data_IF_344382412596
#
_entry.id   IF_344382412596
#
_cell.length_a   1.000
_cell.length_b   1.000
_cell.length_c   1.000
_cell.angle_alpha   90.00
_cell.angle_beta   90.00
_cell.angle_gamma   90.00
#
_symmetry.space_group_name_H-M   'P 1'
#
loop_
_entity.id
_entity.type
_entity.pdbx_description
1 polymer ?
#
# COMPACT_ATOMS: atom_id res chain seq x y z
N UNK A 1 -66.51 18.39 1.06
CA UNK A 1 -64.69 18.10 1.33
C UNK A 1 -64.11 19.33 1.39
N UNK A 2 -63.31 19.94 2.73
CA UNK A 2 -62.99 21.15 3.01
C UNK A 2 -61.67 21.40 2.07
N UNK A 3 -61.92 21.87 0.63
CA UNK A 3 -60.65 22.01 0.14
C UNK A 3 -59.92 23.18 0.74
N UNK A 4 -58.40 22.76 1.28
CA UNK A 4 -57.78 24.10 1.73
C UNK A 4 -57.70 24.79 0.98
N UNK A 5 -58.44 26.20 1.41
CA UNK A 5 -58.32 28.01 0.94
C UNK A 5 -56.71 27.89 0.39
N UNK A 6 -56.00 29.06 0.10
CA UNK A 6 -55.28 29.46 -0.24
C UNK A 6 -54.12 29.40 0.12
N UNK A 7 -53.55 28.97 1.61
CA UNK A 7 -52.65 28.64 2.58
C UNK A 7 -51.49 28.01 1.61
N UNK A 8 -52.10 26.58 1.70
CA UNK A 8 -50.91 26.01 1.45
C UNK A 8 -49.95 25.48 0.32
N UNK A 9 -50.31 26.38 -0.84
CA UNK A 9 -49.64 25.94 -1.97
C UNK A 9 -48.59 26.63 -1.88
N UNK A 10 -48.55 27.96 -1.10
CA UNK A 10 -47.81 28.81 -0.70
C UNK A 10 -46.23 28.24 0.08
N UNK A 11 -47.41 27.49 1.44
CA UNK A 11 -46.33 26.89 2.43
C UNK A 11 -45.25 25.57 1.73
N UNK A 12 -46.00 24.90 0.95
CA UNK A 12 -45.81 23.91 0.22
C UNK A 12 -44.24 24.28 -0.65
N UNK A 13 -44.78 25.31 -1.20
CA UNK A 13 -43.68 26.05 -2.14
C UNK A 13 -41.92 25.94 -1.66
N UNK A 14 -42.45 27.16 -0.48
CA UNK A 14 -41.33 27.16 0.39
C UNK A 14 -40.33 26.26 0.70
N UNK A 15 -41.41 25.51 1.37
CA UNK A 15 -40.88 23.69 1.71
C UNK A 15 -39.82 23.49 0.53
N UNK A 16 -40.83 23.08 -0.64
CA UNK A 16 -39.57 22.49 -1.93
C UNK A 16 -38.25 23.73 -2.40
N UNK A 17 -38.55 24.61 -2.08
CA UNK A 17 -37.74 25.94 -2.66
C UNK A 17 -36.61 25.18 -1.25
N UNK A 18 -36.57 25.17 0.03
CA UNK A 18 -35.54 24.90 0.86
C UNK A 18 -34.68 23.69 0.37
N UNK A 19 -35.54 22.49 0.43
CA UNK A 19 -35.27 21.31 -0.43
C UNK A 19 -34.24 21.55 -1.68
N UNK A 20 -34.74 21.98 -2.33
CA UNK A 20 -34.01 22.52 -3.85
C UNK A 20 -32.61 23.60 -3.37
N UNK A 21 -32.63 24.15 -2.59
CA UNK A 21 -31.33 24.63 -2.22
C UNK A 21 -30.15 23.87 -1.59
N UNK A 22 -31.03 22.73 -0.69
CA UNK A 22 -29.65 22.26 -0.03
C UNK A 22 -28.86 20.97 -0.97
N UNK A 23 -30.32 20.46 -1.58
CA UNK A 23 -29.61 19.90 -2.82
C UNK A 23 -28.85 19.97 -3.64
N UNK A 24 -29.26 21.48 -3.85
CA UNK A 24 -27.97 22.18 -5.03
C UNK A 24 -26.54 22.05 -4.19
N UNK A 25 -26.67 22.98 -2.99
CA UNK A 25 -25.87 23.04 -2.39
C UNK A 25 -24.60 21.68 -2.40
N UNK A 26 -25.18 20.53 -2.17
CA UNK A 26 -24.82 19.23 -1.67
C UNK A 26 -24.12 18.75 -3.72
N UNK A 27 -24.82 19.11 -4.54
CA UNK A 27 -24.17 18.68 -5.72
C UNK A 27 -23.04 19.26 -5.70
N UNK A 28 -22.81 20.41 -5.44
CA UNK A 28 -21.45 21.45 -5.63
C UNK A 28 -20.48 20.88 -4.46
N UNK A 29 -21.08 20.59 -3.46
CA UNK A 29 -19.94 19.68 -2.45
C UNK A 29 -19.63 18.55 -3.59
N UNK A 30 -20.28 18.06 -3.42
CA UNK A 30 -19.97 16.30 -4.39
C UNK A 30 -19.15 16.20 -5.47
N UNK A 31 -19.75 17.71 -5.89
CA UNK A 31 -18.58 17.93 -7.23
C UNK A 31 -17.14 17.86 -7.06
N UNK A 32 -16.95 18.92 -5.93
CA UNK A 32 -15.35 19.26 -5.80
C UNK A 32 -14.78 18.45 -5.16
N UNK A 33 -16.03 17.54 -4.49
CA UNK A 33 -14.89 16.10 -3.76
C UNK A 33 -14.61 15.48 -4.85
N UNK A 34 -15.65 14.98 -6.07
CA UNK A 34 -14.83 14.17 -6.98
C UNK A 34 -13.90 14.71 -8.23
N UNK A 35 -13.81 16.28 -8.35
CA UNK A 35 -12.99 16.68 -8.84
C UNK A 35 -11.38 16.40 -7.82
N UNK A 36 -11.23 16.42 -6.17
CA UNK A 36 -10.17 16.39 -5.83
C UNK A 36 -9.57 14.51 -5.82
N UNK A 37 -10.84 13.82 -6.23
CA UNK A 37 -10.65 12.10 -5.73
C UNK A 37 -9.91 12.00 -7.02
N UNK A 38 -10.80 11.77 -8.20
CA UNK A 38 -9.89 12.21 -9.76
C UNK A 38 -8.50 12.20 -10.28
N UNK A 39 -8.09 13.69 -9.20
CA UNK A 39 -6.95 14.62 -9.30
C UNK A 39 -6.13 13.41 -8.48
N UNK A 40 -6.28 13.27 -7.01
CA UNK A 40 -5.92 12.75 -6.10
C UNK A 40 -5.55 11.12 -6.57
N UNK A 41 -6.26 10.54 -7.47
CA UNK A 41 -6.29 8.96 -7.45
C UNK A 41 -5.60 8.94 -8.80
N UNK A 42 -5.24 10.07 -9.81
CA UNK A 42 -4.62 10.21 -10.71
C UNK A 42 -3.06 10.26 -10.69
N UNK A 43 -2.83 10.88 -9.37
CA UNK A 43 -1.75 11.41 -8.69
C UNK A 43 -0.75 10.06 -8.25
N UNK A 44 -1.92 8.81 -7.58
CA UNK A 44 -1.53 7.89 -6.96
C UNK A 44 -0.95 6.59 -8.11
N UNK A 45 -2.09 6.55 -8.84
CA UNK A 45 -1.54 5.58 -10.33
C UNK A 45 -0.65 5.65 -10.95
N UNK A 46 -0.29 7.38 -11.35
CA UNK A 46 1.55 7.59 -11.90
C UNK A 46 2.03 7.46 -10.43
N UNK A 47 2.29 7.17 -9.49
CA UNK A 47 3.38 7.85 -8.52
C UNK A 47 4.18 5.86 -9.15
N UNK A 48 2.62 4.70 -8.54
CA UNK A 48 2.71 3.80 -8.91
C UNK A 48 3.71 2.77 -10.41
N UNK A 49 3.05 3.55 -11.48
CA UNK A 49 3.73 3.85 -12.70
C UNK A 49 5.41 4.48 -12.68
N UNK A 50 5.76 5.06 -11.26
CA UNK A 50 7.17 5.74 -11.64
C UNK A 50 7.08 6.96 -12.58
N UNK A 51 5.76 7.48 -13.16
CA UNK A 51 5.72 8.25 -14.09
C UNK A 51 5.35 10.01 -13.40
N UNK A 52 5.78 11.09 -14.37
CA UNK A 52 6.16 12.03 -14.05
C UNK A 52 5.18 12.52 -13.49
N UNK A 53 4.62 13.16 -12.17
CA UNK A 53 3.71 13.49 -11.24
C UNK A 53 3.85 14.46 -10.32
N UNK A 54 2.61 14.86 -9.66
CA UNK A 54 3.14 15.88 -8.66
C UNK A 54 3.69 15.41 -7.53
N UNK A 55 3.69 13.72 -6.89
CA UNK A 55 4.15 13.41 -5.78
C UNK A 55 6.14 12.84 -6.46
N UNK A 56 6.13 12.56 -7.69
CA UNK A 56 7.09 12.32 -8.08
C UNK A 56 8.40 13.61 -8.16
N UNK A 57 7.55 15.07 -8.43
CA UNK A 57 8.26 16.28 -9.31
C UNK A 57 8.45 16.74 -7.89
N UNK A 58 7.80 16.90 -6.68
CA UNK A 58 7.60 17.94 -5.76
C UNK A 58 7.80 17.34 -4.11
N UNK A 59 6.89 15.64 -3.88
CA UNK A 59 6.88 15.07 -2.71
C UNK A 59 8.65 13.98 -2.41
N UNK A 60 9.05 13.51 -3.60
CA UNK A 60 10.35 13.02 -3.60
C UNK A 60 11.43 13.61 -3.25
N UNK A 61 11.16 15.07 -4.13
CA UNK A 61 12.92 15.81 -3.24
C UNK A 61 12.66 16.39 -2.68
N UNK A 62 11.45 16.91 -2.08
CA UNK A 62 11.24 17.32 -0.50
C UNK A 62 11.82 16.44 0.77
N UNK A 63 11.37 15.27 0.31
CA UNK A 63 11.52 13.91 1.34
C UNK A 63 13.14 13.97 1.63
N UNK A 64 13.71 13.91 0.91
CA UNK A 64 15.27 13.85 0.19
C UNK A 64 16.05 14.79 0.63
N UNK A 65 15.26 16.07 0.75
CA UNK A 65 16.00 17.17 1.54
C UNK A 65 16.03 17.19 2.86
N UNK A 66 14.96 16.94 3.46
CA UNK A 66 13.94 16.47 4.83
C UNK A 66 14.92 15.83 5.23
N UNK A 67 15.02 14.42 4.78
CA UNK A 67 15.68 12.96 5.47
C UNK A 67 16.88 12.61 4.68
N UNK A 68 17.88 12.50 4.90
CA UNK A 68 19.65 12.20 4.43
C UNK A 68 19.29 10.45 4.17
N UNK A 69 18.25 9.94 3.83
CA UNK A 69 18.61 8.34 3.62
C UNK A 69 19.63 8.22 3.18
N UNK A 70 20.10 8.52 1.85
CA UNK A 70 21.20 8.98 1.45
C UNK A 70 22.51 8.34 2.30
N UNK A 71 22.72 9.54 3.40
CA UNK A 71 23.68 9.29 4.59
C UNK A 71 23.72 8.08 5.15
N UNK A 72 22.41 7.46 6.04
CA UNK A 72 22.00 6.79 6.52
C UNK A 72 22.30 5.20 5.61
N UNK A 73 21.90 5.03 4.52
CA UNK A 73 22.49 3.98 3.51
C UNK A 73 23.50 3.82 3.08
N UNK A 74 24.42 4.87 3.25
CA UNK A 74 26.16 4.67 3.04
C UNK A 74 26.80 4.29 4.08
N UNK A 75 26.54 4.36 5.54
CA UNK A 75 26.42 3.99 6.81
C UNK A 75 26.56 2.78 6.81
N UNK A 76 25.64 2.50 6.77
CA UNK A 76 24.92 0.68 7.09
C UNK A 76 25.72 -0.15 5.97
N UNK A 77 26.08 0.55 4.59
CA UNK A 77 26.49 -0.12 3.46
C UNK A 77 28.06 -0.39 4.23
N UNK A 78 28.63 0.75 4.90
CA UNK A 78 29.79 0.73 5.38
C UNK A 78 30.00 -0.03 6.38
N UNK A 79 28.98 0.05 7.04
CA UNK A 79 29.26 -1.02 8.84
C UNK A 79 28.97 -2.60 8.09
N UNK A 80 28.57 -2.82 7.22
CA UNK A 80 27.97 -4.15 6.03
C UNK A 80 29.30 -4.39 6.14
N UNK A 81 29.94 -3.81 5.46
CA UNK A 81 31.18 -4.25 4.38
C UNK A 81 32.51 -4.38 5.87
N UNK A 82 32.34 -3.18 6.79
CA UNK A 82 33.62 -3.47 8.09
C UNK A 82 33.42 -4.99 8.52
N UNK A 83 31.80 -5.46 8.75
CA UNK A 83 31.77 -6.33 9.39
C UNK A 83 31.97 -7.57 8.51
N UNK A 84 31.27 -7.37 7.03
CA UNK A 84 32.09 -8.86 6.37
C UNK A 84 33.79 -8.70 6.05
N UNK A 85 34.51 -7.82 6.09
CA UNK A 85 35.69 -7.92 5.75
C UNK A 85 36.14 -8.33 7.09
N UNK A 86 35.94 -8.24 8.01
CA UNK A 86 35.92 -8.42 9.89
C UNK A 86 35.88 -10.27 9.41
N UNK A 87 34.25 -10.93 9.19
CA UNK A 87 34.35 -12.15 9.05
C UNK A 87 35.13 -12.67 8.09
N UNK A 88 35.28 -12.43 6.76
CA UNK A 88 36.47 -12.89 6.19
C UNK A 88 37.96 -13.08 6.43
N UNK A 89 38.30 -11.94 7.12
CA UNK A 89 39.68 -12.27 7.50
C UNK A 89 39.35 -13.33 8.64
N UNK A 90 38.65 -13.05 9.85
CA UNK A 90 38.44 -14.10 10.62
C UNK A 90 38.25 -15.78 10.08
N UNK A 91 37.94 -15.91 9.25
CA UNK A 91 37.60 -17.45 8.06
C UNK A 91 39.20 -17.81 7.52
N UNK A 92 39.69 -16.69 7.06
CA UNK A 92 41.18 -16.60 6.53
C UNK A 92 41.90 -16.94 7.67
N UNK A 93 41.87 -16.97 8.46
CA UNK A 93 42.51 -17.69 10.08
C UNK A 93 42.38 -18.97 9.63
N UNK A 94 41.34 -19.90 8.54
CA UNK A 94 41.35 -21.32 9.28
C UNK A 94 41.07 -21.90 8.08
N UNK A 95 41.63 -21.22 7.15
CA UNK A 95 41.37 -21.58 5.61
C UNK A 95 42.90 -20.86 4.92
N UNK A 96 43.26 -22.15 3.86
CA UNK A 96 44.48 -21.33 2.51
C UNK A 96 43.99 -21.84 1.43
N UNK A 97 44.38 -21.44 0.54
CA UNK A 97 44.39 -22.22 -0.86
C UNK A 97 45.45 -23.53 -1.01
N UNK A 98 46.11 -24.15 -0.16
CA UNK A 98 47.11 -25.04 -0.50
C UNK A 98 46.30 -26.22 -0.41
N UNK A 99 46.02 -27.21 -1.33
CA UNK A 99 45.55 -28.42 -1.27
C UNK A 99 46.33 -29.13 -0.22
N UNK A 100 47.63 -29.15 0.03
CA UNK A 100 48.28 -29.66 0.53
C UNK A 100 48.36 -29.50 2.34
N UNK A 101 48.26 -30.58 3.41
CA UNK A 101 48.24 -30.74 4.38
C UNK A 101 49.58 -30.82 5.45
N UNK A 102 50.82 -30.01 6.38
CA UNK A 102 50.33 -28.95 6.50
C UNK A 102 51.52 -28.22 5.60
N UNK A 103 50.72 -26.94 4.72
CA UNK A 103 51.09 -26.36 3.99
C UNK A 103 51.44 -25.02 4.64
N UNK A 104 51.05 -23.86 5.22
CA UNK A 104 51.74 -23.01 5.98
C UNK A 104 51.49 -22.61 7.11
N UNK A 105 50.58 -22.95 8.03
CA UNK A 105 50.00 -22.97 9.60
C UNK A 105 49.35 -24.66 9.60
N UNK A 106 49.65 -25.17 10.94
CA UNK A 106 48.37 -26.34 11.22
C UNK A 106 47.53 -26.18 11.01
N UNK A 107 47.20 -24.53 11.46
CA UNK A 107 45.31 -23.86 11.68
C UNK A 107 44.64 -24.36 10.13
N UNK A 108 44.94 -24.29 9.35
CA UNK A 108 44.81 -24.11 8.00
C UNK A 108 44.31 -25.31 7.48
N UNK A 109 42.96 -25.80 8.35
CA UNK A 109 42.48 -27.13 7.83
C UNK A 109 41.39 -27.36 6.80
N UNK A 110 41.15 -25.86 6.31
CA UNK A 110 40.19 -25.92 5.10
C UNK A 110 40.64 -25.03 4.12
N UNK A 111 39.94 -25.41 2.89
CA UNK A 111 40.14 -24.74 1.60
C UNK A 111 38.88 -23.65 1.75
N UNK A 112 39.87 -22.35 1.49
CA UNK A 112 38.77 -21.06 1.06
C UNK A 112 38.04 -21.23 0.02
N UNK A 113 36.72 -21.43 0.03
CA UNK A 113 35.49 -20.74 -0.69
C UNK A 113 36.31 -19.43 -1.79
N UNK A 114 35.54 -19.90 -3.02
CA UNK A 114 35.87 -19.09 -4.43
C UNK A 114 37.56 -18.46 -4.24
N UNK A 115 38.74 -19.47 -3.31
CA UNK A 115 39.51 -19.12 -3.64
C UNK A 115 40.28 -17.69 -3.21
N UNK A 116 38.99 -17.18 -2.15
CA UNK A 116 39.64 -16.00 -1.47
C UNK A 116 41.45 -16.04 -1.01
N UNK A 117 41.69 -14.53 -0.86
CA UNK A 117 43.11 -14.20 -0.51
C UNK A 117 43.61 -13.15 0.39
N UNK A 118 42.31 -12.22 0.37
CA UNK A 118 42.63 -10.76 1.21
C UNK A 118 40.83 -10.80 1.65
N UNK A 119 40.64 -9.84 3.15
CA UNK A 119 39.72 -9.77 3.88
C UNK A 119 38.92 -8.95 2.50
N UNK A 120 39.33 -7.89 1.41
CA UNK A 120 38.75 -7.08 0.96
C UNK A 120 37.64 -7.73 -0.15
N UNK A 121 37.86 -8.88 -0.63
CA UNK A 121 37.20 -9.75 -1.31
C UNK A 121 35.79 -10.19 -1.05
N UNK A 122 35.19 -9.63 0.56
CA UNK A 122 34.15 -9.77 0.85
C UNK A 122 33.74 -8.40 1.53
N UNK A 123 32.46 -7.92 0.30
CA UNK A 123 32.26 -6.85 0.41
C UNK A 123 30.52 -6.35 1.23
N UNK A 124 29.91 -7.76 0.91
CA UNK A 124 28.72 -8.09 2.07
C UNK A 124 29.04 -8.74 2.93
N UNK A 125 27.64 -8.99 3.32
CA UNK A 125 27.60 -10.17 4.31
C UNK A 125 26.86 -11.55 3.15
N UNK A 126 26.25 -11.09 1.92
CA UNK A 126 26.27 -12.09 0.95
C UNK A 126 27.35 -13.03 0.84
N UNK A 127 28.47 -12.22 0.16
CA UNK A 127 29.66 -12.49 0.00
C UNK A 127 30.69 -13.77 0.92
N UNK A 128 30.33 -13.59 1.73
CA UNK A 128 30.92 -14.14 3.26
C UNK A 128 30.26 -15.13 3.31
N UNK A 129 28.64 -15.44 3.35
CA UNK A 129 27.64 -16.38 3.17
C UNK A 129 28.52 -17.55 1.95
N UNK A 130 28.36 -17.07 1.06
CA UNK A 130 28.72 -17.45 -0.24
C UNK A 130 30.37 -18.28 0.14
N UNK A 131 31.41 -17.48 0.33
CA UNK A 131 32.45 -17.96 0.80
C UNK A 131 32.60 -19.11 1.69
N UNK A 132 31.88 -18.90 2.50
CA UNK A 132 32.19 -19.94 3.63
C UNK A 132 30.68 -21.02 3.34
N UNK A 133 30.25 -20.97 2.29
CA UNK A 133 29.69 -22.26 1.99
C UNK A 133 30.23 -23.29 0.81
N UNK A 134 30.97 -22.40 0.20
CA UNK A 134 31.87 -22.94 -1.05
C UNK A 134 33.31 -23.15 -0.48
N UNK A 135 33.28 -22.77 1.50
CA UNK A 135 34.63 -23.91 2.10
C UNK A 135 34.55 -24.62 2.21
N UNK A 136 35.47 -25.63 2.00
CA UNK A 136 35.39 -27.29 2.57
C UNK A 136 36.67 -27.99 2.99
N UNK A 137 36.75 -28.76 3.66
CA UNK A 137 38.04 -29.54 4.27
C UNK A 137 38.72 -29.82 3.34
N UNK A 138 40.63 -29.99 3.42
CA UNK A 138 41.42 -29.87 2.30
C UNK A 138 41.08 -31.15 1.88
N UNK A 139 41.20 -31.82 0.86
CA UNK A 139 41.03 -33.62 0.09
C UNK A 139 41.94 -34.69 0.75
N UNK A 140 42.96 -34.04 1.58
CA UNK A 140 44.01 -35.04 2.26
C UNK A 140 43.93 -35.54 3.57
N UNK A 141 42.78 -34.29 4.03
CA UNK A 141 42.32 -34.47 5.69
C UNK A 141 40.78 -34.78 5.62
N UNK A 142 39.69 -35.23 4.54
CA UNK A 142 38.95 -35.27 3.86
C UNK A 142 38.27 -36.49 4.72
N UNK A 143 38.67 -37.75 4.39
CA UNK A 143 38.80 -38.83 4.78
C UNK A 143 38.84 -39.35 6.21
N UNK A 144 39.62 -38.19 6.85
CA UNK A 144 40.28 -38.50 8.60
C UNK A 144 39.18 -37.78 9.19
N UNK A 145 38.56 -36.92 8.66
CA UNK A 145 37.81 -35.69 9.53
C UNK A 145 36.24 -35.83 9.66
N UNK A 146 36.10 -36.40 8.10
CA UNK A 146 34.50 -36.30 7.89
C UNK A 146 34.26 -37.70 7.64
N UNK A 147 34.75 -39.07 8.66
CA UNK A 147 34.84 -40.06 8.54
C UNK A 147 33.12 -40.39 9.33
N UNK A 148 32.37 -39.67 9.49
CA UNK A 148 31.27 -40.55 9.83
C UNK A 148 30.12 -40.40 8.78
N UNK A 149 30.23 -40.56 7.60
CA UNK A 149 29.21 -40.45 6.50
C UNK A 149 29.19 -41.78 6.02
N UNK A 150 27.86 -42.07 5.89
CA UNK A 150 27.61 -43.29 5.53
C UNK A 150 27.36 -43.61 4.16
N UNK A 151 27.64 -42.57 3.36
CA UNK A 151 27.52 -42.74 1.86
C UNK A 151 29.29 -42.69 1.76
N UNK A 152 29.98 -43.78 1.00
CA UNK A 152 30.85 -43.56 0.75
C UNK A 152 31.15 -43.96 -0.79
N UNK A 153 30.14 -43.57 -1.66
CA UNK A 153 30.05 -43.46 -2.92
C UNK A 153 31.26 -42.57 -4.10
N UNK A 154 31.25 -41.52 -3.43
CA UNK A 154 32.31 -40.76 -4.20
C UNK A 154 32.66 -39.87 -2.96
N UNK A 155 34.45 -39.38 -3.36
CA UNK A 155 34.48 -37.79 -1.97
C UNK A 155 33.96 -37.49 -2.48
N UNK A 156 32.45 -36.71 -2.18
CA UNK A 156 32.18 -35.10 -2.50
C UNK A 156 33.10 -34.72 -1.50
N UNK A 157 33.08 -33.27 -1.82
CA UNK A 157 34.38 -32.26 -0.74
C UNK A 157 33.29 -32.38 0.29
N UNK A 158 33.88 -32.41 1.60
CA UNK A 158 33.28 -32.57 2.70
C UNK A 158 33.01 -30.75 3.00
N UNK A 159 31.68 -29.63 2.76
CA UNK A 159 31.76 -28.82 3.33
C UNK A 159 31.64 -28.34 4.84
N UNK A 160 31.62 -26.84 4.90
CA UNK A 160 31.91 -26.57 6.51
C UNK A 160 30.40 -26.81 7.38
N UNK A 161 29.68 -27.25 6.30
CA UNK A 161 28.13 -27.44 7.39
C UNK A 161 28.29 -28.92 7.55
N UNK A 162 28.60 -29.87 6.35
CA UNK A 162 29.27 -30.99 6.79
C UNK A 162 29.94 -31.25 7.75
N UNK A 163 31.12 -30.58 7.84
CA UNK A 163 31.77 -30.74 9.35
C UNK A 163 31.62 -30.21 10.44
N UNK A 164 30.37 -29.20 10.48
CA UNK A 164 30.14 -29.15 11.48
C UNK A 164 29.38 -29.98 12.43
N UNK A 165 28.92 -30.83 11.70
CA UNK A 165 27.83 -32.19 11.76
C UNK A 165 28.41 -33.30 12.29
N UNK A 166 29.33 -33.40 11.00
CA UNK A 166 29.84 -34.98 11.37
C UNK A 166 31.54 -35.39 11.16
N UNK A 167 32.19 -34.00 11.85
CA UNK A 167 33.44 -34.26 11.80
C UNK A 167 33.76 -34.73 13.33
N UNK A 168 35.09 -35.15 12.98
CA UNK A 168 35.54 -35.64 14.75
C UNK A 168 36.59 -34.72 14.97
N UNK A 169 36.55 -33.92 16.72
CA UNK A 169 37.95 -33.34 17.13
C UNK A 169 39.06 -34.07 17.33
N UNK A 170 40.43 -34.18 16.68
CA UNK A 170 41.65 -34.73 17.26
C UNK A 170 42.34 -34.23 18.32
N UNK A 171 42.71 -34.84 19.38
CA UNK A 171 43.74 -34.37 20.59
C UNK A 171 45.16 -34.35 20.54
N UNK A 172 45.20 -35.06 19.42
CA UNK A 172 46.83 -35.57 18.87
C UNK A 172 46.99 -36.22 17.56
N UNK A 173 47.30 -35.56 16.61
CA UNK A 173 47.32 -34.21 16.80
C UNK A 173 46.72 -33.28 16.80
N UNK A 174 46.61 -32.28 16.90
CA UNK A 174 45.72 -31.17 17.58
C UNK A 174 45.22 -30.45 16.72
N UNK A 175 43.74 -31.03 16.24
CA UNK A 175 43.20 -30.53 14.97
C UNK A 175 41.01 -30.81 15.45
N UNK A 176 41.21 -29.34 16.45
CA UNK A 176 39.51 -29.05 16.40
C UNK A 176 38.81 -29.25 15.70
N UNK A 177 38.99 -29.48 14.37
CA UNK A 177 37.96 -29.22 13.19
C UNK A 177 36.33 -29.13 12.99
N UNK A 178 35.61 -29.53 13.72
CA UNK A 178 34.17 -29.96 14.19
C UNK A 178 34.33 -28.10 15.03
N UNK A 179 35.18 -27.76 16.01
CA UNK A 179 34.93 -27.06 16.94
C UNK A 179 35.21 -25.53 16.13
N UNK A 180 35.76 -25.78 14.52
CA UNK A 180 36.27 -24.58 14.19
C UNK A 180 35.27 -24.59 13.23
N UNK A 181 34.77 -25.34 12.67
CA UNK A 181 33.33 -25.29 11.32
C UNK A 181 32.14 -24.75 12.72
N UNK A 182 31.95 -25.70 13.46
CA UNK A 182 30.46 -24.73 14.47
C UNK A 182 31.21 -23.45 14.28
N UNK A 183 31.75 -22.69 15.35
CA UNK A 183 32.04 -21.34 15.15
C UNK A 183 31.93 -20.51 13.82
N UNK A 184 32.22 -20.67 12.96
CA UNK A 184 32.66 -20.19 11.22
C UNK A 184 30.94 -20.59 10.88
N UNK A 185 29.94 -21.93 11.14
CA UNK A 185 28.49 -21.88 11.00
C UNK A 185 27.88 -21.26 11.49
N UNK A 186 27.90 -21.14 13.08
CA UNK A 186 27.80 -20.14 13.92
C UNK A 186 27.30 -18.35 13.40
N UNK A 187 28.85 -18.04 12.70
CA UNK A 187 28.55 -16.61 12.44
C UNK A 187 28.12 -16.44 11.23
N UNK A 188 28.00 -17.32 10.21
CA UNK A 188 27.10 -17.19 9.12
C UNK A 188 25.90 -17.14 9.54
N UNK A 189 25.31 -18.30 10.03
CA UNK A 189 23.61 -18.19 9.99
C UNK A 189 23.08 -16.81 10.87
N UNK A 190 24.63 -15.99 11.48
CA UNK A 190 23.70 -14.77 12.30
C UNK A 190 24.37 -13.81 10.45
N UNK A 191 25.19 -13.94 10.23
CA UNK A 191 25.38 -12.35 8.86
C UNK A 191 24.06 -13.13 8.05
N UNK A 192 23.79 -14.17 7.20
CA UNK A 192 22.22 -14.37 6.71
C UNK A 192 21.33 -14.18 7.15
N UNK A 193 21.01 -14.08 8.60
CA UNK A 193 19.82 -13.27 9.60
C UNK A 193 19.61 -11.71 9.25
N UNK A 194 21.32 -11.39 9.53
CA UNK A 194 21.40 -9.72 9.77
C UNK A 194 20.97 -9.48 7.72
N UNK A 195 21.98 -10.17 6.86
CA UNK A 195 21.29 -9.45 5.17
C UNK A 195 19.90 -9.33 4.99
N UNK A 196 18.95 -10.80 5.59
CA UNK A 196 17.95 -11.04 5.53
C UNK A 196 17.17 -9.67 6.08
N UNK A 197 17.63 -9.01 7.61
CA UNK A 197 16.81 -8.19 7.92
C UNK A 197 16.99 -7.09 7.17
N UNK A 198 18.42 -6.60 6.67
CA UNK A 198 19.29 -5.50 5.80
C UNK A 198 18.10 -5.15 4.91
N UNK A 199 17.83 -6.76 3.87
CA UNK A 199 16.68 -6.44 2.58
C UNK A 199 15.51 -5.76 3.21
N UNK A 200 14.91 -6.00 4.33
CA UNK A 200 13.66 -5.09 4.74
C UNK A 200 13.88 -3.67 4.90
N UNK A 201 15.25 -3.81 5.31
CA UNK A 201 15.10 -2.01 5.62
C UNK A 201 15.43 -1.10 4.95
N UNK A 202 16.57 -1.50 3.98
CA UNK A 202 17.08 -0.67 2.78
C UNK A 202 15.87 -0.33 1.66
N UNK A 203 14.68 -0.82 1.58
CA UNK A 203 13.16 -0.14 1.10
C UNK A 203 12.58 0.73 1.30
N UNK A 204 13.20 0.81 3.19
CA UNK A 204 12.61 1.85 3.92
C UNK A 204 13.33 3.52 4.27
N UNK A 205 14.42 3.06 3.44
CA UNK A 205 15.44 3.82 3.47
C UNK A 205 15.18 4.59 1.88
N UNK A 206 14.29 4.29 1.05
CA UNK A 206 13.21 5.16 0.02
C UNK A 206 12.48 6.33 0.47
N UNK A 207 12.46 7.46 -0.06
CA UNK A 207 11.36 8.28 -0.32
C UNK A 207 9.96 8.06 -1.09
N UNK A 208 10.77 7.32 -1.98
CA UNK A 208 9.95 6.57 -3.41
C UNK A 208 9.07 5.55 -2.50
N UNK A 209 9.56 4.49 -2.02
CA UNK A 209 8.69 3.47 -0.86
C UNK A 209 7.66 4.30 0.44
N UNK A 210 8.48 5.08 1.10
CA UNK A 210 7.46 5.80 2.08
C UNK A 210 6.22 6.65 1.30
N UNK A 211 6.55 7.31 0.17
CA UNK A 211 5.64 8.00 -0.88
C UNK A 211 4.65 6.91 -1.30
N UNK A 212 4.88 5.71 -1.66
CA UNK A 212 4.00 4.87 -2.18
C UNK A 212 3.12 4.30 -1.13
N UNK A 213 3.81 4.23 0.76
CA UNK A 213 3.01 3.90 1.08
C UNK A 213 1.91 4.72 1.49
N UNK A 214 2.43 5.60 1.94
CA UNK A 214 1.67 6.58 2.22
C UNK A 214 0.02 7.33 0.74
N UNK A 215 0.73 6.79 0.01
CA UNK A 215 -0.31 6.84 -1.40
C UNK A 215 -1.46 5.66 -1.15
N UNK A 216 -0.58 4.21 -1.09
CA UNK A 216 -1.33 3.01 -0.88
C UNK A 216 -2.74 3.22 0.62
N UNK A 217 -2.16 3.94 1.83
CA UNK A 217 -3.05 4.26 3.04
C UNK A 217 -3.97 5.05 2.24
N UNK A 218 -3.87 5.58 1.65
CA UNK A 218 -4.91 6.85 1.01
C UNK A 218 -5.55 5.99 0.10
N UNK A 219 -5.44 4.82 -0.69
CA UNK A 219 -6.16 4.14 -1.20
C UNK A 219 -6.55 3.07 -0.69
N UNK A 220 -6.27 2.66 0.01
CA UNK A 220 -6.89 1.56 1.32
C UNK A 220 -7.20 1.95 2.33
N UNK A 221 -9.03 1.99 2.88
CA UNK A 221 -9.54 2.83 3.64
C UNK A 221 -9.68 1.77 5.10
N UNK A 222 -9.10 0.57 4.65
CA UNK A 222 -9.03 -0.38 5.61
C UNK A 222 -7.54 -0.28 6.31
N UNK A 223 -7.86 0.58 8.12
CA UNK A 223 -6.26 0.18 9.21
C UNK A 223 -6.44 -0.70 9.44
N UNK A 224 -5.83 -2.11 8.56
CA UNK A 224 -5.04 -3.11 9.21
C UNK A 224 -3.71 -3.05 9.31
N UNK A 225 -3.09 -2.78 10.42
CA UNK A 225 -1.38 -2.63 10.95
C UNK A 225 -1.57 -4.03 10.30
N UNK A 226 -0.76 -4.49 9.03
CA UNK A 226 -0.45 -6.14 9.00
C UNK A 226 0.88 -5.51 7.93
N UNK A 227 2.29 -5.99 8.25
CA UNK A 227 3.25 -5.69 7.63
C UNK A 227 3.39 -6.99 6.33
N UNK A 228 2.13 -7.83 6.30
CA UNK A 228 1.97 -8.74 5.14
C UNK A 228 0.47 -8.64 4.94
N UNK A 229 0.22 -8.63 3.33
CA UNK A 229 -0.94 -8.70 2.94
C UNK A 229 -0.96 -8.31 1.10
N UNK A 230 -0.56 -9.76 0.78
CA UNK A 230 -0.64 -9.92 -0.47
C UNK A 230 -1.99 -10.57 -0.61
N UNK A 231 -2.16 -9.71 -2.19
CA UNK A 231 -3.52 -10.15 -2.70
C UNK A 231 -4.86 -9.22 -2.86
N UNK A 232 -5.36 -9.13 -3.90
CA UNK A 232 -6.29 -8.07 -4.41
C UNK A 232 -6.47 -6.81 -4.73
N UNK A 233 -6.29 -6.34 -5.96
CA UNK A 233 -6.69 -4.71 -6.60
C UNK A 233 -7.44 -4.26 -5.66
N UNK A 234 -7.35 -3.22 -4.95
CA UNK A 234 -8.07 -2.66 -3.51
C UNK A 234 -8.28 -1.41 -5.18
N UNK A 235 -9.38 -1.75 -6.03
CA UNK A 235 -9.80 -0.36 -6.59
C UNK A 235 -10.90 0.60 -5.79
N UNK A 236 -10.31 0.79 -4.23
CA UNK A 236 -11.29 1.71 -3.78
C UNK A 236 -11.31 3.06 -3.94
N UNK A 237 -10.31 3.48 -4.60
CA UNK A 237 -10.43 5.13 -5.37
C UNK A 237 -11.72 4.80 -6.33
N UNK A 238 -11.81 3.62 -7.04
CA UNK A 238 -12.83 3.32 -7.87
C UNK A 238 -13.78 3.83 -7.33
N UNK A 239 -13.99 3.11 -6.28
CA UNK A 239 -15.20 2.45 -5.34
C UNK A 239 -16.21 4.30 -4.61
N UNK A 240 -15.10 4.50 -3.80
CA UNK A 240 -15.06 6.58 -3.59
C UNK A 240 -15.84 7.65 -4.97
N UNK A 241 -14.58 7.28 -6.01
CA UNK A 241 -15.36 7.61 -7.00
C UNK A 241 -16.36 7.32 -7.71
N UNK A 242 -17.10 6.10 -8.05
CA UNK A 242 -18.51 5.61 -8.35
C UNK A 242 -19.79 6.00 -7.38
N UNK A 243 -19.10 5.98 -6.05
CA UNK A 243 -19.92 6.18 -5.39
C UNK A 243 -20.22 7.95 -5.08
N UNK A 244 -18.99 8.80 -5.10
CA UNK A 244 -19.25 10.30 -5.11
C UNK A 244 -20.12 10.37 -6.12
N UNK A 245 -19.60 9.95 -7.65
CA UNK A 245 -20.25 10.39 -8.58
C UNK A 245 -21.86 10.57 -8.95
N UNK A 246 -22.46 9.00 -8.03
CA UNK A 246 -23.45 8.19 -7.92
C UNK A 246 -24.35 9.23 -7.37
N UNK A 247 -23.78 9.86 -5.79
CA UNK A 247 -24.44 10.84 -5.02
C UNK A 247 -24.60 11.84 -5.97
N UNK A 248 -23.48 12.80 -6.42
CA UNK A 248 -23.44 14.03 -7.10
C UNK A 248 -24.45 14.05 -7.88
N UNK A 249 -24.17 12.76 -9.24
CA UNK A 249 -25.59 12.70 -10.19
C UNK A 249 -27.44 13.05 -9.67
N UNK A 250 -27.17 11.95 -8.41
CA UNK A 250 -28.13 11.95 -7.49
C UNK A 250 -28.69 13.44 -6.87
N UNK A 251 -27.95 14.01 -6.14
CA UNK A 251 -28.39 15.33 -5.67
C UNK A 251 -28.79 16.33 -6.68
N UNK A 252 -27.88 16.56 -7.73
CA UNK A 252 -28.02 16.78 -9.12
C UNK A 252 -29.58 17.04 -9.79
N UNK A 253 -30.01 15.83 -10.33
CA UNK A 253 -31.10 15.40 -11.03
C UNK A 253 -32.52 15.90 -9.81
N UNK A 254 -32.04 15.38 -8.30
CA UNK A 254 -33.05 15.67 -7.22
C UNK A 254 -33.09 17.25 -7.24
N UNK A 255 -32.33 17.88 -7.28
CA UNK A 255 -32.56 19.17 -7.52
C UNK A 255 -33.58 20.22 -8.57
N UNK A 256 -33.20 19.28 -9.74
CA UNK A 256 -33.21 19.50 -10.79
C UNK A 256 -35.24 19.40 -11.02
N UNK A 257 -35.83 18.13 -10.21
CA UNK A 257 -37.00 17.91 -9.87
C UNK A 257 -37.88 18.43 -8.92
N UNK A 258 -36.75 18.97 -8.16
CA UNK A 258 -37.65 20.18 -7.07
C UNK A 258 -37.99 21.64 -7.84
N UNK A 259 -37.04 21.76 -8.51
CA UNK A 259 -37.44 23.42 -9.46
C UNK A 259 -38.18 22.72 -10.72
N UNK A 260 -38.68 21.57 -10.73
CA UNK A 260 -39.85 21.44 -11.84
C UNK A 260 -41.10 21.66 -10.94
N UNK A 261 -40.94 20.55 -9.93
CA UNK A 261 -42.43 20.72 -9.31
C UNK A 261 -42.82 22.00 -8.68
N UNK A 262 -41.86 22.94 -8.15
CA UNK A 262 -41.82 24.36 -8.35
C UNK A 262 -42.81 24.93 -9.50
N UNK A 263 -42.21 24.89 -10.70
CA UNK A 263 -42.59 25.34 -12.13
C UNK A 263 -43.99 24.83 -12.16
N UNK A 264 -44.75 23.18 -11.99
CA UNK A 264 -45.88 22.88 -12.21
C UNK A 264 -46.83 23.39 -11.34
N UNK A 265 -46.38 23.57 -9.87
CA UNK A 265 -47.46 24.52 -8.63
C UNK A 265 -47.64 25.76 -8.92
N UNK A 266 -46.66 26.21 -9.49
CA UNK A 266 -46.49 27.41 -9.63
C UNK A 266 -47.51 27.90 -11.26
N UNK A 267 -47.53 27.42 -12.02
CA UNK A 267 -48.29 27.15 -13.33
C UNK A 267 -49.77 26.30 -13.00
N UNK A 268 -49.69 25.65 -12.32
CA UNK A 268 -51.17 25.19 -11.39
C UNK A 268 -51.82 26.11 -10.40
N UNK A 269 -51.09 27.16 -10.02
CA UNK A 269 -51.53 27.94 -9.58
C UNK A 269 -52.56 28.92 -10.43
N UNK A 270 -51.94 29.06 -11.42
CA UNK A 270 -52.56 29.82 -12.10
C UNK A 270 -53.51 29.63 -12.87
N UNK A 271 -53.93 28.62 -13.41
CA UNK A 271 -54.55 27.78 -14.64
C UNK A 271 -55.72 27.58 -13.46
N UNK A 272 -55.65 26.57 -12.47
CA UNK A 272 -56.63 26.83 -11.54
C UNK A 272 -57.27 27.54 -10.65
N UNK A 273 -56.63 29.18 -10.54
CA UNK A 273 -56.89 30.46 -10.16
C UNK A 273 -58.23 30.73 -11.27
N UNK A 274 -58.24 30.69 -12.17
CA UNK A 274 -58.90 31.14 -13.93
C UNK A 274 -60.14 30.12 -13.44
N UNK A 275 -60.25 29.05 -13.40
CA UNK A 275 -61.34 27.90 -12.63
C UNK A 275 -62.14 28.42 -12.21
N UNK A 276 -61.27 29.15 -10.81
CA UNK A 276 -62.42 29.31 -9.74
C UNK A 276 -63.19 30.87 -9.93
N UNK A 277 -62.38 31.59 -11.06
CA UNK A 277 -63.47 32.60 -11.11
C UNK A 277 -64.70 32.24 -12.18
N UNK A 278 -64.02 31.30 -12.77
CA UNK A 278 -65.73 30.64 -13.97
C UNK A 278 -66.56 30.31 -12.75
N UNK A 279 -66.31 28.99 -11.97
CA UNK A 279 -67.72 28.59 -11.53
C UNK A 279 -67.80 29.87 -10.68
N UNK A 280 -67.54 30.90 -9.77
CA UNK A 280 -68.26 31.69 -9.17
C UNK A 280 -68.70 32.49 -10.37
N UNK A 281 -68.92 32.59 -11.37
CA UNK A 281 -69.22 33.35 -12.34
C UNK A 281 -70.68 32.64 -12.76
N UNK A 282 -70.67 31.46 -12.72
CA UNK A 282 -71.75 29.81 -13.02
C UNK A 282 -72.68 30.21 -12.36
N UNK A 283 -72.31 29.98 -10.48
CA UNK A 283 -73.16 29.65 -9.53
C UNK A 283 -73.83 31.70 -9.00
N UNK A 284 -73.25 32.77 -9.65
CA UNK A 284 -73.60 34.00 -9.71
C UNK A 284 -75.43 34.02 -10.80
N UNK A 285 -74.94 33.27 -12.12
CA UNK A 285 -76.12 33.02 -13.03
C UNK A 285 -77.14 32.49 -12.75
N UNK A 286 -76.98 31.38 -11.79
CA UNK A 286 -78.12 30.57 -11.67
C UNK A 286 -78.47 30.89 -10.15
N UNK A 287 -78.17 31.62 -9.77
CA UNK A 287 -78.77 32.65 -8.91
C UNK A 287 -79.25 33.72 -8.85
N UNK A 288 -78.83 34.33 -10.18
CA UNK A 288 -80.12 35.61 -10.70
C UNK A 288 -81.26 35.14 -11.36
N UNK A 289 -81.14 33.40 -12.07
CA UNK A 289 -82.51 33.49 -12.54
C UNK A 289 -83.44 32.30 -11.79
N UNK A 290 -82.96 32.14 -10.16
CA UNK A 290 -83.69 31.78 -9.64
C UNK A 290 -84.92 32.96 -8.35
N UNK A 291 -83.86 34.24 -8.50
CA UNK A 291 -85.19 35.69 -8.41
C UNK A 291 -85.74 35.78 -9.31
N UNK A 292 -86.21 35.82 -10.46
CA UNK A 292 -86.48 36.25 -11.26
C UNK A 292 -88.07 35.48 -11.56
N UNK A 293 -88.33 33.86 -10.70
CA UNK A 293 -89.04 33.23 -10.85
C UNK A 293 -89.87 32.95 -9.68
N UNK A 294 -89.53 34.12 -8.97
CA UNK A 294 -90.34 34.09 -7.42
C UNK A 294 -91.31 35.63 -7.77
N UNK A 295 -90.91 36.54 -8.59
CA UNK A 295 -90.99 37.90 -8.44
C UNK A 295 -92.59 37.93 -9.38
N UNK A 296 -92.67 36.83 -10.31
CA UNK A 296 -93.96 36.50 -10.85
C UNK A 296 -94.59 36.13 -10.31
N UNK A 297 -94.97 35.76 -9.42
CA UNK A 297 -96.34 34.64 -8.69
C UNK A 297 -96.82 34.86 -7.50
N UNK A 298 -96.34 36.85 -7.05
CA UNK A 298 -97.08 37.47 -6.22
C UNK A 298 -97.67 38.51 -6.31
N UNK A 299 -97.98 38.88 -7.91
CA UNK A 299 -98.85 40.09 -8.21
C UNK A 299 -99.85 39.73 -8.96
N UNK A 300 -100.98 39.14 -8.04
CA UNK A 300 -102.33 39.24 -8.10
C UNK A 300 -103.15 40.11 -6.91
#
# INVERSE_FOLDING_TARGET
ACRCSGCCPIAWSCVYFVFALVFALLAVLFTVSIYVMFAGCGEVNLQYKRAPGIFQWYLVPWCREEFNFRSVRAEVQAQEQRVSQSACSALLMFCDNDPVYPGTDENHIFMCGNNITSAEQCKSLDDVVTVVLSTYVKPMLTNTLCANRTDMTQLEKCTLEDCASMCVDYQAPFLPAKTYATQIIQAVNFAANASTALSYVYPLLECNFIIDKVANTVESLQYDSSFTAKNYDVHSCSAIRTSSVMLGTGFFVGSLMYILGIYVMHRGAWVWAERKVQCDTSEKRLGASSTENVVAHNAQ
#
